data_IF_807286953996
#
_entry.id   IF_807286953996
#
_cell.length_a   1.000
_cell.length_b   1.000
_cell.length_c   1.000
_cell.angle_alpha   90.00
_cell.angle_beta   90.00
_cell.angle_gamma   90.00
#
_symmetry.space_group_name_H-M   'P 1'
#
loop_
_entity.id
_entity.type
_entity.pdbx_description
1 polymer ?
#
# COMPACT_ATOMS: atom_id res chain seq x y z
N UNK A 1 10.97 -21.62 2.20
CA UNK A 1 10.86 -21.07 0.25
C UNK A 1 11.08 -19.73 0.90
N UNK A 2 11.34 -19.40 0.14
CA UNK A 2 12.08 -17.42 0.14
C UNK A 2 11.45 -16.84 1.29
N UNK A 3 10.78 -16.72 1.20
CA UNK A 3 9.53 -16.10 2.18
C UNK A 3 8.95 -17.07 3.50
N UNK A 4 8.99 -16.40 4.62
CA UNK A 4 8.53 -16.59 6.07
C UNK A 4 7.13 -16.00 5.29
N UNK A 5 6.10 -17.11 6.49
CA UNK A 5 4.23 -16.93 6.11
C UNK A 5 4.25 -15.33 6.82
N UNK A 6 4.62 -15.31 7.77
CA UNK A 6 4.54 -13.60 8.04
C UNK A 6 5.13 -12.61 7.05
N UNK A 7 6.20 -12.81 6.38
CA UNK A 7 6.20 -11.68 5.32
C UNK A 7 5.05 -12.02 4.02
N UNK A 8 4.82 -12.95 3.64
CA UNK A 8 3.63 -12.90 2.51
C UNK A 8 2.37 -12.56 3.13
N UNK A 9 2.14 -12.64 4.57
CA UNK A 9 1.16 -12.28 4.86
C UNK A 9 0.76 -10.44 4.69
N UNK A 10 2.09 -10.48 5.34
CA UNK A 10 2.61 -8.81 5.35
C UNK A 10 2.13 -8.32 3.87
N UNK A 11 3.11 -9.10 3.24
CA UNK A 11 2.55 -8.56 1.38
C UNK A 11 1.16 -8.40 1.02
N UNK A 12 0.73 -8.96 1.32
CA UNK A 12 -0.98 -9.52 0.86
C UNK A 12 -1.47 -8.29 1.98
N UNK A 13 -1.79 -8.30 2.80
CA UNK A 13 -2.12 -6.75 3.08
C UNK A 13 -1.38 -5.69 3.19
N UNK A 14 -0.11 -5.08 2.79
CA UNK A 14 -0.15 -4.70 1.78
C UNK A 14 -0.55 -3.76 0.43
N UNK A 15 -0.67 -5.05 0.12
CA UNK A 15 -1.14 -4.77 -1.81
C UNK A 15 -2.04 -4.44 -1.46
N UNK A 16 -3.56 -5.13 -0.82
CA UNK A 16 -4.86 -5.10 -0.89
C UNK A 16 -4.98 -3.99 0.10
N UNK A 17 -3.96 -3.02 0.53
CA UNK A 17 -4.83 -1.72 1.06
C UNK A 17 -4.62 -0.86 0.15
N UNK A 18 -3.30 -1.33 -0.22
CA UNK A 18 -2.58 -0.14 -1.64
C UNK A 18 -3.96 0.14 -2.20
N UNK A 19 -4.08 -1.06 -2.96
CA UNK A 19 -5.46 -1.13 -4.46
C UNK A 19 -6.32 -0.71 -3.65
N UNK A 20 -7.06 -0.62 -2.55
CA UNK A 20 -7.95 -0.48 -1.85
C UNK A 20 -8.38 1.25 -2.12
N UNK A 21 -6.74 1.63 -1.35
CA UNK A 21 -6.69 3.22 -1.34
C UNK A 21 -6.69 4.06 -2.86
N UNK A 22 -5.93 3.21 -3.78
CA UNK A 22 -5.85 4.09 -4.87
C UNK A 22 -7.36 4.86 -5.61
N UNK A 23 -8.07 4.26 -5.46
CA UNK A 23 -8.92 5.30 -6.21
C UNK A 23 -9.62 6.31 -5.55
N UNK A 24 -9.83 5.86 -3.89
CA UNK A 24 -10.33 6.86 -2.82
C UNK A 24 -9.45 8.36 -2.93
N UNK A 25 -7.66 7.65 -2.62
CA UNK A 25 -6.97 8.80 -2.88
C UNK A 25 -6.84 9.67 -4.36
N UNK A 26 -7.37 9.49 -5.48
CA UNK A 26 -7.40 10.24 -6.74
C UNK A 26 -8.90 10.69 -7.09
N UNK A 27 -9.68 10.07 -6.25
CA UNK A 27 -11.05 10.86 -6.77
C UNK A 27 -12.03 11.13 -5.64
N UNK A 28 -11.60 10.46 -4.14
CA UNK A 28 -12.25 11.13 -2.81
C UNK A 28 -13.28 10.07 -2.98
N UNK A 29 -14.31 9.84 -2.23
CA UNK A 29 -15.18 8.94 -1.81
C UNK A 29 -16.60 8.92 -3.03
N UNK A 30 -16.92 8.19 -2.88
CA UNK A 30 -18.17 8.07 -3.95
C UNK A 30 -19.76 8.44 -3.73
N UNK A 31 -19.33 9.17 -2.11
CA UNK A 31 -20.48 10.05 -1.50
C UNK A 31 -20.08 11.47 -1.42
N UNK A 32 -18.66 11.49 -2.35
CA UNK A 32 -18.67 13.35 -2.06
C UNK A 32 -17.55 13.98 -1.53
N UNK A 33 -16.52 12.68 -0.59
CA UNK A 33 -15.84 13.44 0.33
C UNK A 33 -14.78 13.58 -0.64
N UNK A 34 -13.50 14.50 -0.88
CA UNK A 34 -12.51 14.47 -1.18
C UNK A 34 -11.44 14.14 -0.44
N UNK A 35 -10.23 13.58 -1.24
CA UNK A 35 -9.27 12.87 -1.07
C UNK A 35 -8.61 13.21 0.13
N UNK A 36 -8.44 14.72 0.26
CA UNK A 36 -7.48 15.57 0.83
C UNK A 36 -8.37 16.03 2.64
N UNK A 37 -9.64 14.68 2.90
CA UNK A 37 -10.26 14.64 3.87
C UNK A 37 -10.45 13.11 4.06
N UNK A 38 -9.72 12.13 3.32
CA UNK A 38 -9.91 10.96 3.55
C UNK A 38 -8.70 10.46 4.23
N UNK A 39 -7.57 11.23 3.65
CA UNK A 39 -5.97 10.91 3.91
C UNK A 39 -5.21 11.96 4.26
N UNK A 40 -4.49 11.74 5.18
CA UNK A 40 -3.41 12.98 5.48
C UNK A 40 -1.65 12.90 5.10
N UNK A 41 -1.32 12.94 5.66
CA UNK A 41 0.48 13.07 5.62
C UNK A 41 1.13 11.79 6.16
N UNK A 42 0.18 11.21 6.92
CA UNK A 42 0.76 10.54 7.35
C UNK A 42 0.62 8.55 6.90
N UNK A 43 -0.76 9.38 6.10
CA UNK A 43 -1.28 7.83 5.20
C UNK A 43 -0.22 7.59 4.04
N UNK A 44 0.14 8.67 3.51
CA UNK A 44 0.78 9.01 2.31
C UNK A 44 2.46 8.94 2.38
N UNK A 45 2.96 8.70 3.98
CA UNK A 45 4.06 8.36 4.66
C UNK A 45 4.34 6.51 4.56
N UNK A 46 3.25 6.03 5.35
CA UNK A 46 3.31 4.86 5.07
C UNK A 46 2.69 3.96 3.71
N UNK A 47 2.41 4.47 3.54
CA UNK A 47 2.01 4.41 1.66
C UNK A 47 3.61 3.94 0.62
N UNK A 48 4.32 5.11 1.03
CA UNK A 48 5.99 4.96 0.47
C UNK A 48 6.57 4.37 1.08
N UNK A 49 6.26 4.04 2.21
CA UNK A 49 7.42 3.25 3.40
C UNK A 49 7.08 1.58 2.99
N UNK A 50 5.47 1.55 2.83
CA UNK A 50 5.04 0.06 2.62
C UNK A 50 5.42 -0.27 0.93
N UNK A 51 5.41 0.44 -0.01
CA UNK A 51 6.09 0.25 -1.05
C UNK A 51 7.39 -0.28 -1.31
N UNK A 52 7.98 0.80 -0.49
CA UNK A 52 9.95 0.55 -0.44
C UNK A 52 9.84 -0.46 -0.16
N UNK A 53 9.03 -1.24 1.04
CA UNK A 53 9.15 -2.38 1.38
C UNK A 53 8.84 -3.81 0.80
N UNK A 54 7.73 -3.40 -0.23
CA UNK A 54 7.43 -4.33 -1.12
C UNK A 54 8.52 -4.79 -2.51
N UNK A 55 9.11 -3.22 -2.95
CA UNK A 55 9.63 -3.04 -3.94
C UNK A 55 11.35 -3.97 -3.42
N UNK A 56 11.90 -4.24 -2.25
CA UNK A 56 12.99 -4.53 -1.52
C UNK A 56 12.93 -6.01 -1.40
N UNK A 57 11.69 -6.74 -1.53
CA UNK A 57 11.25 -8.08 -1.78
C UNK A 57 11.10 -8.41 -2.89
N UNK A 58 10.63 -7.57 -3.74
CA UNK A 58 10.87 -8.42 -5.60
C UNK A 58 11.71 -8.51 -5.80
N UNK A 59 13.47 -7.50 -6.05
CA UNK A 59 14.37 -7.34 -5.78
C UNK A 59 15.27 -8.18 -5.35
N UNK A 60 14.84 -9.20 -4.31
CA UNK A 60 15.35 -10.51 -3.95
C UNK A 60 14.93 -11.28 -4.82
N UNK A 61 13.64 -11.70 -5.82
CA UNK A 61 13.08 -12.69 -6.31
C UNK A 61 13.20 -12.52 -8.14
N UNK A 62 13.51 -11.08 -8.31
CA UNK A 62 14.26 -10.92 -9.86
C UNK A 62 15.22 -10.60 -9.69
N UNK A 63 16.62 -11.11 -10.35
CA UNK A 63 17.46 -11.67 -10.41
C UNK A 63 17.85 -10.79 -11.97
#
# INVERSE_FOLDING_TARGET
>A
GLFRREELKRMANISDSLAFDREPAFYGSPDGIPAGELFDQEDAEEAVEETRWIINIIKKVIK
#
